data_IF_284322871965
#
_entry.id   IF_284322871965
#
_cell.length_a   1.000
_cell.length_b   1.000
_cell.length_c   1.000
_cell.angle_alpha   90.00
_cell.angle_beta   90.00
_cell.angle_gamma   90.00
#
_symmetry.space_group_name_H-M   'P 1'
#
loop_
_entity.id
_entity.type
_entity.pdbx_description
1 polymer ?
#
# COMPACT_ATOMS: atom_id res chain seq x y z
N UNK A 1 -28.04 78.64 29.00
CA UNK A 1 -28.11 78.00 28.28
C UNK A 1 -27.07 77.40 26.34
N UNK A 2 -26.61 76.69 26.75
CA UNK A 2 -25.27 76.12 26.01
C UNK A 2 -25.37 76.76 24.38
N UNK A 3 -23.89 76.93 23.68
CA UNK A 3 -23.33 75.77 23.18
C UNK A 3 -21.59 76.47 23.61
N UNK A 4 -20.74 75.12 24.69
CA UNK A 4 -19.98 74.49 23.50
C UNK A 4 -19.09 74.96 22.40
N UNK A 5 -17.64 75.12 22.81
CA UNK A 5 -16.16 75.65 21.83
C UNK A 5 -15.56 74.08 21.63
N UNK A 6 -15.15 73.55 20.65
CA UNK A 6 -14.05 72.36 21.09
C UNK A 6 -12.81 72.95 21.08
N UNK A 7 -11.93 72.12 22.46
CA UNK A 7 -10.56 71.69 22.77
C UNK A 7 -10.36 70.38 21.90
N UNK A 8 -9.15 70.55 20.62
CA UNK A 8 -8.89 69.43 19.83
C UNK A 8 -7.57 68.84 20.77
N UNK A 9 -7.28 67.83 21.58
CA UNK A 9 -6.29 67.43 22.03
C UNK A 9 -5.89 66.30 20.94
N UNK A 10 -4.53 66.32 20.82
CA UNK A 10 -3.59 65.72 19.46
C UNK A 10 -2.83 64.73 20.52
N UNK A 11 -3.46 63.28 20.11
CA UNK A 11 -2.88 62.28 20.99
C UNK A 11 -1.54 61.82 19.63
N UNK A 12 -0.49 62.53 20.23
CA UNK A 12 0.85 62.08 19.16
C UNK A 12 1.08 60.94 19.39
N UNK A 13 0.41 59.44 18.50
CA UNK A 13 1.01 58.22 18.38
C UNK A 13 2.62 58.19 18.34
N UNK A 14 3.48 58.61 19.00
CA UNK A 14 4.86 58.05 18.16
C UNK A 14 5.58 56.63 18.43
N UNK A 15 4.94 55.73 17.29
CA UNK A 15 5.10 54.43 17.23
C UNK A 15 6.46 53.91 16.61
N UNK A 16 7.66 54.50 17.04
CA UNK A 16 8.33 53.78 15.98
C UNK A 16 8.88 52.19 15.89
N UNK A 17 7.99 51.79 15.29
CA UNK A 17 8.31 49.94 15.15
C UNK A 17 9.95 49.53 14.72
N UNK A 18 10.90 49.80 16.01
CA UNK A 18 12.19 49.55 15.41
C UNK A 18 12.40 48.45 14.61
N UNK A 19 13.20 48.76 13.08
CA UNK A 19 13.19 47.22 12.20
C UNK A 19 13.63 46.07 13.17
N UNK A 20 14.38 46.19 13.95
CA UNK A 20 14.60 44.91 15.35
C UNK A 20 13.13 44.22 15.39
N UNK A 21 12.39 44.76 16.09
CA UNK A 21 11.42 43.81 15.79
C UNK A 21 9.81 43.36 15.14
N UNK A 22 10.61 44.10 13.71
CA UNK A 22 9.73 43.53 12.72
C UNK A 22 10.49 42.18 12.11
N UNK A 23 12.39 42.37 12.26
CA UNK A 23 12.80 41.18 12.39
C UNK A 23 12.90 40.08 13.41
N UNK A 24 12.64 40.20 14.66
CA UNK A 24 11.97 39.58 15.64
C UNK A 24 10.60 38.36 15.56
N UNK A 25 9.47 39.76 15.08
CA UNK A 25 8.25 38.49 14.85
C UNK A 25 8.57 37.73 13.38
N UNK A 26 9.65 38.20 12.40
CA UNK A 26 9.77 37.60 11.42
C UNK A 26 10.38 36.08 11.67
N UNK A 27 11.30 36.14 12.21
CA UNK A 27 11.83 34.98 12.86
C UNK A 27 11.32 34.02 14.03
N UNK A 28 10.26 34.98 14.71
CA UNK A 28 9.27 33.72 15.26
C UNK A 28 8.19 33.36 14.51
N UNK A 29 7.62 33.59 13.87
CA UNK A 29 6.44 33.34 12.30
C UNK A 29 7.56 31.92 11.83
N UNK A 30 8.59 32.38 10.96
CA UNK A 30 9.58 31.59 10.65
C UNK A 30 9.80 30.41 11.92
N UNK A 31 10.35 30.24 13.15
CA UNK A 31 10.41 29.49 13.90
C UNK A 31 8.73 28.74 13.97
N UNK A 32 7.67 29.26 14.08
CA UNK A 32 6.76 28.60 14.49
C UNK A 32 5.93 27.95 13.37
N UNK A 33 6.54 28.67 12.05
CA UNK A 33 6.29 28.24 10.52
C UNK A 33 7.14 26.77 10.46
N UNK A 34 8.37 26.38 10.72
CA UNK A 34 9.01 25.41 10.87
C UNK A 34 8.62 24.07 11.49
N UNK A 35 8.29 24.95 12.79
CA UNK A 35 8.24 24.03 13.98
C UNK A 35 6.82 23.12 13.64
N UNK A 36 5.63 24.21 12.76
CA UNK A 36 4.07 23.58 12.51
C UNK A 36 4.37 22.62 11.37
N UNK A 37 5.60 22.93 10.43
CA UNK A 37 5.55 22.03 9.32
C UNK A 37 6.58 21.17 9.96
N UNK A 38 7.26 21.19 10.77
CA UNK A 38 8.11 20.08 11.44
C UNK A 38 7.62 18.97 12.26
N UNK A 39 6.47 19.46 12.95
CA UNK A 39 5.61 19.03 13.10
C UNK A 39 4.17 17.98 12.33
N UNK A 40 4.42 18.02 11.09
CA UNK A 40 3.77 17.29 10.25
C UNK A 40 4.90 16.02 10.70
N UNK A 41 4.45 15.50 11.26
CA UNK A 41 5.05 13.95 12.11
C UNK A 41 4.16 13.14 10.74
N UNK A 42 5.40 12.17 10.23
CA UNK A 42 5.41 11.29 9.32
C UNK A 42 4.67 10.01 10.24
N UNK A 43 2.69 10.29 10.59
CA UNK A 43 2.23 8.80 11.09
C UNK A 43 2.45 8.04 10.21
N UNK A 44 3.30 6.74 10.75
CA UNK A 44 3.74 5.67 10.47
C UNK A 44 2.56 5.15 9.32
N UNK A 45 3.38 4.71 7.98
CA UNK A 45 2.43 4.46 7.53
C UNK A 45 1.64 3.13 7.40
N UNK A 46 2.35 2.29 8.56
CA UNK A 46 1.53 1.31 9.33
C UNK A 46 1.60 1.71 10.17
N UNK A 47 0.52 1.23 11.07
CA UNK A 47 0.31 0.74 12.67
C UNK A 47 0.89 -0.38 12.92
N UNK A 48 1.11 -0.21 14.47
CA UNK A 48 1.56 -1.79 14.70
C UNK A 48 0.81 -3.19 13.97
N UNK A 49 -0.44 -2.95 13.84
CA UNK A 49 -1.38 -3.76 13.77
C UNK A 49 -1.36 -3.54 12.52
N UNK A 50 -0.50 -4.31 11.17
CA UNK A 50 -0.45 -4.63 9.73
C UNK A 50 0.10 -4.97 9.30
N UNK A 51 0.89 -6.51 10.17
CA UNK A 51 1.51 -7.79 9.82
C UNK A 51 0.78 -8.34 9.30
N UNK A 52 1.56 -8.87 7.78
CA UNK A 52 1.12 -9.95 6.50
C UNK A 52 1.22 -11.42 7.22
N UNK A 53 2.42 -11.53 7.48
CA UNK A 53 2.33 -12.74 8.92
C UNK A 53 1.53 -13.11 9.12
N UNK A 54 1.52 -12.16 10.58
CA UNK A 54 0.83 -12.50 11.67
C UNK A 54 -0.86 -12.66 11.09
N UNK A 55 -1.19 -11.83 9.88
CA UNK A 55 -2.31 -12.16 9.26
C UNK A 55 -2.55 -13.07 8.38
N UNK A 56 -1.75 -14.24 7.81
CA UNK A 56 -1.33 -15.12 7.37
C UNK A 56 -1.83 -16.87 8.71
N UNK A 57 -1.46 -16.21 9.61
CA UNK A 57 -1.79 -17.14 10.62
C UNK A 57 -3.28 -16.89 11.26
N UNK A 58 -3.70 -15.69 11.52
CA UNK A 58 -4.79 -15.36 11.78
C UNK A 58 -5.90 -15.49 10.66
N UNK A 59 -5.84 -15.90 9.33
CA UNK A 59 -6.49 -16.35 8.46
C UNK A 59 -6.55 -18.16 8.41
N UNK A 60 -5.55 -18.37 8.53
CA UNK A 60 -5.98 -20.30 8.98
C UNK A 60 -6.53 -20.38 10.89
N UNK A 61 -5.91 -19.63 11.61
CA UNK A 61 -6.57 -19.95 12.95
C UNK A 61 -7.82 -19.37 13.08
N UNK A 62 -8.43 -18.38 12.68
CA UNK A 62 -10.11 -18.09 12.51
C UNK A 62 -10.86 -18.59 11.21
N UNK A 63 -10.54 -19.69 10.88
CA UNK A 63 -11.17 -20.69 10.30
C UNK A 63 -11.41 -19.87 8.58
N UNK A 64 -10.88 -19.05 8.56
CA UNK A 64 -11.28 -18.36 6.80
C UNK A 64 -10.58 -19.63 5.70
N UNK A 65 -9.79 -20.39 5.89
CA UNK A 65 -9.22 -21.20 5.31
C UNK A 65 -10.12 -22.07 4.57
N UNK A 66 -11.00 -22.66 5.38
CA UNK A 66 -11.87 -23.15 5.59
C UNK A 66 -13.28 -23.56 4.53
N UNK A 67 -13.39 -22.29 3.81
CA UNK A 67 -14.03 -21.50 2.90
C UNK A 67 -13.30 -20.72 1.60
N UNK A 68 -12.01 -19.98 1.87
CA UNK A 68 -11.87 -19.64 0.92
C UNK A 68 -10.28 -20.23 0.37
N UNK A 69 -9.86 -20.02 -0.86
CA UNK A 69 -8.72 -21.04 -1.35
C UNK A 69 -7.73 -20.07 -1.32
N UNK A 70 -6.56 -19.59 -1.32
CA UNK A 70 -5.15 -19.26 -1.66
C UNK A 70 -4.33 -19.79 -2.40
N UNK A 71 -4.25 -19.70 -4.51
CA UNK A 71 -3.58 -20.28 -5.12
C UNK A 71 -4.00 -22.05 -5.16
N UNK A 72 -5.36 -22.30 -5.06
CA UNK A 72 -5.78 -23.62 -4.91
C UNK A 72 -6.43 -24.23 -3.23
N UNK A 73 -5.16 -24.15 -2.97
CA UNK A 73 -4.94 -24.33 -1.37
C UNK A 73 -6.20 -23.63 -0.18
N UNK A 74 -6.68 -24.63 0.21
CA UNK A 74 -7.81 -24.27 0.82
C UNK A 74 -9.20 -24.98 0.88
N UNK A 75 -10.19 -24.48 1.21
CA UNK A 75 -11.80 -24.33 0.88
C UNK A 75 -12.16 -23.82 -0.61
N UNK A 76 -13.21 -24.37 -0.96
CA UNK A 76 -13.71 -24.04 -2.36
C UNK A 76 -15.29 -23.54 -2.12
N UNK A 77 -15.95 -23.53 -1.29
CA UNK A 77 -17.22 -22.63 -0.64
C UNK A 77 -17.07 -21.21 -1.20
N UNK A 78 -16.60 -20.22 -0.81
CA UNK A 78 -15.59 -18.93 -1.57
C UNK A 78 -14.77 -19.05 -2.35
N UNK A 79 -14.62 -17.76 -3.17
CA UNK A 79 -13.47 -17.74 -3.98
C UNK A 79 -12.10 -18.04 -3.79
N UNK A 80 -11.35 -18.09 -4.56
CA UNK A 80 -9.91 -18.32 -3.84
C UNK A 80 -9.83 -16.82 -4.25
N UNK A 81 -8.75 -16.13 -3.36
CA UNK A 81 -8.67 -14.89 -3.00
C UNK A 81 -7.26 -14.78 -3.51
N UNK A 82 -6.51 -15.63 -3.72
CA UNK A 82 -4.82 -15.18 -4.28
C UNK A 82 -5.59 -15.09 -6.10
N UNK A 83 -6.44 -15.47 -6.52
CA UNK A 83 -6.89 -14.95 -7.49
C UNK A 83 -7.68 -14.53 -7.84
N UNK A 84 -8.02 -13.25 -7.39
CA UNK A 84 -9.10 -12.43 -7.31
C UNK A 84 -8.02 -10.62 -7.84
N UNK A 85 -8.40 -10.69 -9.02
CA UNK A 85 -7.44 -9.55 -10.25
C UNK A 85 -8.35 -8.60 -9.71
N UNK A 86 -7.54 -7.32 -9.33
CA UNK A 86 -8.03 -5.78 -9.68
C UNK A 86 -7.62 -5.24 -8.24
N UNK A 87 -7.48 -3.68 -8.40
CA UNK A 87 -6.90 -2.68 -7.60
C UNK A 87 -8.11 -3.25 -6.26
N UNK A 88 -6.97 -3.58 -4.65
CA UNK A 88 -7.33 -2.98 -3.71
C UNK A 88 -6.88 -2.52 -2.52
N UNK A 89 -7.40 -1.15 -2.13
CA UNK A 89 -7.08 -0.60 -1.15
C UNK A 89 -7.39 -1.32 0.54
N UNK A 90 -6.73 -1.03 1.06
CA UNK A 90 -7.21 -1.56 2.86
C UNK A 90 -9.09 -1.05 2.54
N UNK A 91 -9.59 -0.23 2.21
CA UNK A 91 -10.92 0.23 2.13
C UNK A 91 -11.70 -0.68 1.21
N UNK A 92 -11.15 -1.09 0.12
CA UNK A 92 -11.73 -1.69 -0.72
C UNK A 92 -11.67 -3.50 -0.09
N UNK A 93 -10.97 -3.66 0.72
CA UNK A 93 -10.84 -5.39 1.26
C UNK A 93 -11.90 -4.86 2.31
N UNK A 94 -12.15 -3.89 3.19
CA UNK A 94 -13.05 -3.74 4.23
C UNK A 94 -14.53 -3.96 3.28
N UNK A 95 -14.17 -3.03 2.91
CA UNK A 95 -15.86 -2.95 1.98
C UNK A 95 -16.27 -4.33 1.35
N UNK A 96 -15.45 -4.54 0.68
CA UNK A 96 -15.56 -6.32 -0.12
C UNK A 96 -16.24 -7.55 1.42
N UNK A 97 -15.28 -7.09 2.55
CA UNK A 97 -15.45 -7.75 3.54
C UNK A 97 -17.01 -7.64 4.20
N UNK A 98 -17.34 -6.18 4.13
CA UNK A 98 -18.62 -5.43 4.98
C UNK A 98 -19.23 -6.74 3.80
N UNK A 99 -19.72 -5.94 2.74
CA UNK A 99 -20.94 -6.03 1.88
C UNK A 99 -20.74 -8.27 1.39
N UNK A 100 -19.96 -8.46 2.11
CA UNK A 100 -19.89 -10.51 1.86
C UNK A 100 -20.61 -11.13 3.09
N UNK A 101 -20.13 -9.61 4.53
CA UNK A 101 -20.93 -10.43 5.63
C UNK A 101 -21.90 -11.06 5.69
N UNK A 102 -23.57 -10.95 5.20
CA UNK A 102 -24.47 -11.61 5.48
C UNK A 102 -24.35 -12.92 5.13
N UNK A 103 -23.53 -13.04 3.98
CA UNK A 103 -23.84 -14.25 2.92
C UNK A 103 -22.64 -15.12 3.75
N UNK A 104 -21.34 -14.56 4.57
CA UNK A 104 -20.80 -15.43 5.39
C UNK A 104 -21.44 -15.84 6.09
N UNK A 105 -22.09 -15.25 7.05
CA UNK A 105 -23.02 -15.52 7.92
C UNK A 105 -23.78 -16.57 7.67
N UNK A 106 -24.64 -16.57 6.56
CA UNK A 106 -25.77 -17.67 6.36
C UNK A 106 -24.77 -18.87 6.40
N UNK A 107 -23.50 -18.69 5.16
CA UNK A 107 -22.76 -20.07 5.13
C UNK A 107 -22.25 -20.46 6.22
N UNK A 108 -21.61 -19.68 7.18
CA UNK A 108 -21.17 -20.01 8.75
C UNK A 108 -22.48 -20.88 9.69
N UNK A 109 -23.64 -19.94 9.49
CA UNK A 109 -24.50 -21.06 10.27
C UNK A 109 -25.21 -22.28 9.62
N UNK A 110 -25.08 -22.54 8.44
CA UNK A 110 -25.60 -23.85 7.27
C UNK A 110 -24.25 -24.77 7.55
N UNK A 111 -23.48 -24.27 7.83
CA UNK A 111 -21.99 -25.30 8.42
C UNK A 111 -21.65 -25.49 10.11
N UNK A 112 -23.05 -24.96 10.93
CA UNK A 112 -23.06 -25.03 12.16
C UNK A 112 -21.70 -24.50 12.70
N UNK A 113 -20.82 -23.40 11.90
CA UNK A 113 -20.00 -22.46 12.30
C UNK A 113 -20.49 -21.41 13.02
N UNK A 114 -19.92 -21.07 14.11
CA UNK A 114 -20.19 -20.08 15.52
C UNK A 114 -19.46 -17.99 14.38
N UNK A 115 -20.27 -17.46 14.16
CA UNK A 115 -19.67 -16.08 13.82
C UNK A 115 -18.28 -15.61 14.46
N UNK A 116 -17.36 -15.43 13.67
CA UNK A 116 -16.27 -15.36 14.52
C UNK A 116 -16.15 -13.61 14.55
N UNK A 117 -14.83 -13.77 15.86
CA UNK A 117 -14.35 -12.20 16.29
C UNK A 117 -13.17 -11.79 15.91
N UNK A 118 -13.11 -10.67 14.90
CA UNK A 118 -11.45 -10.44 14.95
C UNK A 118 -11.54 -8.43 16.16
N UNK A 119 -10.08 -8.76 16.41
CA UNK A 119 -10.21 -7.63 17.25
C UNK A 119 -9.34 -6.96 16.12
N UNK A 120 -9.43 -5.19 16.66
CA UNK A 120 -8.68 -4.28 16.11
C UNK A 120 -6.89 -4.86 15.30
N UNK A 121 -6.03 -4.86 15.75
CA UNK A 121 -5.29 -6.03 15.86
C UNK A 121 -5.04 -6.85 14.57
N UNK A 122 -6.04 -8.13 14.90
CA UNK A 122 -6.28 -9.23 14.01
C UNK A 122 -7.02 -8.72 12.67
N UNK A 123 -7.84 -7.78 12.73
CA UNK A 123 -8.39 -6.87 11.38
C UNK A 123 -7.50 -6.13 10.53
N UNK A 124 -6.51 -5.51 11.33
CA UNK A 124 -5.32 -5.15 10.49
C UNK A 124 -4.35 -5.67 10.04
N UNK A 125 -3.85 -6.97 10.75
CA UNK A 125 -3.05 -7.64 10.41
C UNK A 125 -3.41 -8.75 9.14
N UNK A 126 -5.20 -9.18 9.11
CA UNK A 126 -5.78 -9.56 7.90
C UNK A 126 -5.70 -9.21 6.91
N UNK A 127 -6.00 -7.77 6.64
CA UNK A 127 -6.15 -6.91 6.07
C UNK A 127 -5.25 -6.97 4.98
N UNK A 128 -3.95 -6.67 5.77
CA UNK A 128 -2.49 -6.33 5.28
C UNK A 128 -2.41 -7.94 4.63
N UNK A 129 -2.24 -9.32 4.93
CA UNK A 129 -1.88 -10.31 4.50
C UNK A 129 -2.91 -10.14 3.35
N UNK A 130 -4.59 -10.41 3.51
CA UNK A 130 -4.90 -10.48 2.15
C UNK A 130 -4.58 -9.47 0.90
N UNK A 131 -4.42 -7.96 1.58
CA UNK A 131 -3.61 -7.08 0.00
C UNK A 131 -2.42 -8.10 0.02
N UNK A 132 -1.77 -8.03 0.75
CA UNK A 132 -0.13 -9.28 -0.07
C UNK A 132 -0.33 -9.99 -0.74
N UNK A 133 -1.80 -10.93 -0.91
CA UNK A 133 -1.81 -11.96 -1.61
C UNK A 133 -1.43 -11.82 -3.29
N UNK A 134 -1.62 -10.53 -3.73
CA UNK A 134 -1.12 -10.59 -5.00
C UNK A 134 0.49 -9.59 -5.48
N UNK A 135 0.91 -9.47 -3.71
CA UNK A 135 2.27 -8.80 -4.00
C UNK A 135 3.45 -10.29 -4.14
N UNK A 136 3.20 -11.21 -3.77
CA UNK A 136 3.92 -12.95 -4.29
C UNK A 136 3.52 -13.04 -5.73
N UNK A 137 4.29 -13.40 -6.30
CA UNK A 137 4.37 -13.82 -7.60
C UNK A 137 3.97 -15.33 -8.14
N UNK A 138 2.72 -15.31 -8.79
CA UNK A 138 2.72 -16.90 -9.53
C UNK A 138 3.31 -17.47 -9.32
N UNK A 139 3.15 -19.44 -8.95
CA UNK A 139 4.32 -19.67 -9.79
C UNK A 139 4.54 -20.22 -10.74
N UNK A 140 5.86 -20.03 -11.19
CA UNK A 140 6.16 -19.78 -12.64
C UNK A 140 6.74 -21.51 -13.29
N UNK A 141 6.55 -21.47 -14.33
CA UNK A 141 7.05 -22.66 -15.15
C UNK A 141 8.39 -23.01 -15.72
N UNK A 142 8.94 -23.77 -14.92
CA UNK A 142 10.43 -23.73 -14.99
C UNK A 142 10.36 -24.23 -16.49
N UNK A 143 9.87 -25.30 -16.98
CA UNK A 143 10.51 -25.57 -18.33
C UNK A 143 9.84 -24.57 -19.63
N UNK A 144 9.35 -23.51 -19.14
CA UNK A 144 8.72 -21.89 -19.89
C UNK A 144 10.16 -21.54 -19.84
N UNK A 145 10.25 -21.48 -18.36
CA UNK A 145 11.74 -20.37 -17.66
C UNK A 145 13.11 -20.95 -18.60
N UNK A 146 12.90 -22.28 -18.79
CA UNK A 146 14.57 -22.59 -19.38
C UNK A 146 14.54 -22.30 -21.02
N UNK A 147 13.32 -22.41 -21.72
CA UNK A 147 13.38 -22.13 -23.37
C UNK A 147 13.19 -20.57 -23.02
N UNK A 148 12.84 -19.50 -22.40
CA UNK A 148 13.33 -18.42 -22.44
C UNK A 148 14.43 -17.82 -22.08
N UNK A 149 15.29 -18.63 -21.05
CA UNK A 149 16.46 -18.41 -20.95
C UNK A 149 17.18 -18.77 -22.17
N UNK A 150 17.32 -19.29 -22.95
CA UNK A 150 17.79 -19.53 -24.39
C UNK A 150 17.36 -18.86 -25.76
N UNK A 151 15.69 -18.84 -25.64
CA UNK A 151 15.45 -18.07 -26.50
C UNK A 151 16.11 -16.45 -26.43
N UNK A 152 16.11 -15.96 -25.16
CA UNK A 152 16.27 -14.54 -25.46
C UNK A 152 18.07 -14.37 -24.82
N UNK A 153 18.75 -15.66 -25.19
CA UNK A 153 20.34 -15.72 -24.71
C UNK A 153 20.89 -15.54 -23.71
N UNK A 154 20.35 -15.45 -22.51
CA UNK A 154 20.85 -14.96 -21.37
C UNK A 154 21.86 -16.27 -21.19
N UNK A 155 21.93 -17.31 -21.05
CA UNK A 155 23.03 -18.12 -21.63
C UNK A 155 24.01 -17.78 -22.32
N UNK A 156 24.40 -16.97 -22.90
CA UNK A 156 25.41 -16.91 -23.90
C UNK A 156 26.54 -16.31 -23.23
N UNK A 157 25.54 -15.16 -21.79
CA UNK A 157 26.62 -14.56 -21.00
C UNK A 157 26.42 -15.38 -19.49
N UNK A 158 25.45 -16.16 -19.02
CA UNK A 158 25.28 -16.33 -17.85
C UNK A 158 25.12 -17.89 -17.78
N UNK A 159 25.94 -18.29 -16.19
CA UNK A 159 25.84 -19.82 -16.25
C UNK A 159 24.60 -20.06 -15.31
N UNK A 160 23.74 -21.06 -15.35
CA UNK A 160 22.69 -21.78 -14.06
C UNK A 160 23.15 -23.23 -14.13
N UNK A 161 23.56 -24.05 -12.62
CA UNK A 161 23.23 -24.89 -12.54
C UNK A 161 25.08 -25.55 -13.71
N UNK A 162 25.92 -24.78 -13.01
CA UNK A 162 27.30 -25.00 -13.88
C UNK A 162 26.98 -24.70 -15.58
N UNK A 163 25.72 -24.47 -15.83
CA UNK A 163 25.83 -24.33 -17.59
C UNK A 163 25.78 -23.24 -18.19
N UNK A 164 26.09 -22.76 -19.31
CA UNK A 164 26.19 -21.18 -19.81
C UNK A 164 27.32 -20.89 -20.07
N UNK A 165 27.24 -19.26 -20.39
CA UNK A 165 28.68 -18.14 -20.22
C UNK A 165 29.15 -17.80 -19.11
N UNK A 166 30.07 -17.56 -18.95
CA UNK A 166 30.76 -16.69 -17.85
C UNK A 166 31.37 -15.27 -18.25
N UNK A 167 31.13 -14.57 -18.79
CA UNK A 167 30.91 -13.27 -19.07
C UNK A 167 29.98 -12.63 -17.37
N UNK A 168 28.56 -12.71 -17.78
CA UNK A 168 28.33 -12.21 -16.45
C UNK A 168 28.33 -13.42 -15.60
N UNK A 169 28.13 -12.55 -13.80
CA UNK A 169 28.11 -13.89 -12.44
C UNK A 169 26.95 -14.86 -12.86
N UNK A 170 27.55 -15.99 -12.71
CA UNK A 170 26.40 -17.25 -12.10
C UNK A 170 25.44 -16.80 -11.60
N UNK A 171 24.03 -17.35 -11.56
CA UNK A 171 22.72 -16.82 -11.41
C UNK A 171 22.07 -17.27 -10.53
N UNK A 172 23.03 -18.68 -10.07
CA UNK A 172 23.00 -19.98 -8.91
C UNK A 172 22.76 -19.33 -7.35
N UNK A 173 23.19 -18.13 -7.26
CA UNK A 173 22.97 -17.56 -5.85
C UNK A 173 21.97 -16.40 -6.11
N UNK A 174 21.12 -15.87 -6.96
CA UNK A 174 19.94 -15.29 -7.26
C UNK A 174 19.00 -16.60 -6.79
N UNK A 175 18.86 -17.77 -7.27
CA UNK A 175 17.96 -18.81 -6.96
C UNK A 175 17.58 -19.17 -5.48
N UNK A 176 18.49 -18.74 -4.68
CA UNK A 176 19.39 -19.18 -2.83
C UNK A 176 18.65 -18.03 -2.83
N UNK A 177 18.93 -16.91 -3.24
CA UNK A 177 18.06 -15.84 -2.27
C UNK A 177 16.52 -15.80 -2.94
N UNK A 178 15.83 -16.41 -3.34
CA UNK A 178 14.61 -17.12 -3.93
C UNK A 178 13.47 -15.69 -4.01
N UNK A 179 14.20 -14.15 -3.60
CA UNK A 179 13.51 -12.94 -3.66
C UNK A 179 13.61 -12.55 -4.96
N UNK A 180 12.24 -12.03 -5.59
CA UNK A 180 12.13 -10.94 -6.83
C UNK A 180 12.59 -9.82 -6.28
N UNK A 181 12.94 -9.10 -5.12
CA UNK A 181 13.77 -7.98 -4.84
C UNK A 181 15.49 -8.22 -4.74
N UNK A 182 15.81 -9.19 -4.59
CA UNK A 182 17.45 -9.54 -5.22
C UNK A 182 17.10 -9.20 -7.03
N UNK A 183 16.65 -9.88 -7.43
CA UNK A 183 16.38 -9.93 -8.49
C UNK A 183 16.19 -8.67 -9.43
N UNK A 184 15.39 -7.75 -8.89
CA UNK A 184 15.05 -6.72 -9.28
C UNK A 184 16.23 -5.60 -9.20
N UNK A 185 17.22 -5.76 -7.76
CA UNK A 185 18.02 -4.97 -7.53
C UNK A 185 19.34 -5.20 -8.31
N UNK A 186 19.85 -6.20 -8.57
CA UNK A 186 20.68 -7.11 -9.21
C UNK A 186 20.92 -6.55 -10.54
N UNK A 187 19.21 -6.89 -11.24
CA UNK A 187 19.26 -6.43 -12.70
C UNK A 187 19.27 -5.17 -13.20
N UNK A 188 18.73 -4.05 -11.71
CA UNK A 188 18.87 -2.71 -11.68
C UNK A 188 20.16 -2.12 -11.92
N UNK A 189 21.54 -3.09 -10.99
CA UNK A 189 22.49 -2.28 -10.54
C UNK A 189 23.31 -2.66 -11.65
N UNK A 190 23.50 -3.85 -12.72
CA UNK A 190 24.02 -4.29 -13.10
C UNK A 190 23.49 -3.90 -14.58
N UNK A 191 22.75 -3.45 -15.29
CA UNK A 191 21.64 -3.40 -16.11
C UNK A 191 23.02 -2.06 -17.05
N UNK A 192 23.38 -1.44 -16.45
CA UNK A 192 24.44 -0.36 -17.49
C UNK A 192 25.88 -1.35 -18.45
N UNK A 193 26.27 -2.19 -17.27
CA UNK A 193 26.98 -2.98 -17.88
C UNK A 193 26.84 -4.31 -18.89
N UNK A 194 25.48 -4.86 -18.57
CA UNK A 194 25.08 -5.76 -19.35
C UNK A 194 24.55 -5.31 -20.09
N UNK A 195 23.91 -3.75 -20.51
CA UNK A 195 23.69 -3.16 -21.94
C UNK A 195 24.95 -2.79 -22.52
N UNK A 196 26.00 -2.67 -22.08
CA UNK A 196 27.11 -2.36 -22.89
C UNK A 196 27.42 -3.86 -23.86
N UNK A 197 28.10 -4.83 -22.63
CA UNK A 197 28.24 -6.08 -23.27
C UNK A 197 26.72 -6.59 -24.11
N UNK A 198 25.93 -6.39 -24.32
CA UNK A 198 24.68 -6.90 -24.93
C UNK A 198 25.34 -6.15 -26.54
N UNK A 199 25.08 -4.51 -26.27
CA UNK A 199 25.92 -3.62 -27.93
C UNK A 199 27.07 -4.12 -28.04
N UNK A 200 28.06 -4.97 -27.05
CA UNK A 200 29.03 -4.93 -28.03
C UNK A 200 29.29 -6.72 -29.06
N UNK A 201 28.30 -7.43 -28.42
CA UNK A 201 27.98 -8.31 -29.19
C UNK A 201 26.77 -8.34 -29.96
N UNK A 202 25.98 -7.37 -29.99
CA UNK A 202 25.06 -6.91 -31.26
C UNK A 202 24.25 -7.61 -30.90
N UNK A 203 23.92 -8.07 -29.55
CA UNK A 203 22.70 -8.42 -29.16
C UNK A 203 21.78 -7.92 -28.87
N UNK A 204 20.13 -8.17 -28.98
CA UNK A 204 18.86 -6.94 -28.98
C UNK A 204 18.79 -7.19 -27.03
N UNK A 205 18.59 -6.46 -26.35
CA UNK A 205 18.11 -6.19 -25.03
C UNK A 205 16.91 -6.30 -24.85
N UNK A 206 16.75 -8.10 -24.42
CA UNK A 206 14.95 -8.33 -24.02
C UNK A 206 14.23 -7.36 -23.39
N UNK A 207 13.29 -7.10 -23.69
CA UNK A 207 11.72 -7.20 -22.51
C UNK A 207 11.71 -8.23 -21.77
N UNK A 208 10.63 -7.92 -20.82
CA UNK A 208 9.87 -9.24 -20.37
C UNK A 208 8.36 -8.41 -19.89
N UNK A 209 7.84 -9.33 -19.83
CA UNK A 209 6.72 -9.57 -19.14
C UNK A 209 6.60 -9.98 -17.54
N UNK A 210 5.72 -10.01 -16.66
CA UNK A 210 5.91 -10.62 -15.81
C UNK A 210 5.76 -12.08 -15.65
N UNK A 211 4.92 -12.72 -16.27
CA UNK A 211 4.47 -14.01 -15.96
C UNK A 211 6.33 -14.69 -17.00
N UNK A 212 6.90 -14.01 -18.07
CA UNK A 212 7.66 -14.69 -18.61
C UNK A 212 8.80 -14.48 -17.39
N UNK A 213 8.87 -12.96 -16.53
CA UNK A 213 10.01 -13.21 -15.78
C UNK A 213 9.85 -14.16 -14.13
N UNK A 214 8.32 -14.68 -14.31
CA UNK A 214 8.12 -15.68 -12.99
C UNK A 214 8.60 -16.97 -13.87
N UNK A 215 8.39 -17.00 -15.01
CA UNK A 215 8.92 -18.42 -15.67
C UNK A 215 10.37 -18.69 -15.08
N UNK A 216 11.01 -16.97 -15.70
CA UNK A 216 12.78 -17.26 -15.63
C UNK A 216 13.12 -17.59 -13.97
N UNK A 217 12.51 -16.52 -13.04
CA UNK A 217 12.66 -16.72 -11.43
C UNK A 217 12.90 -18.42 -11.25
N UNK A 218 11.48 -19.58 -11.52
CA UNK A 218 11.11 -20.72 -11.53
C UNK A 218 11.99 -21.91 -12.25
N UNK A 219 12.65 -21.19 -13.23
CA UNK A 219 13.86 -22.34 -14.34
C UNK A 219 15.29 -21.83 -13.42
N UNK A 220 14.95 -20.29 -12.63
CA UNK A 220 16.87 -20.48 -11.82
C UNK A 220 16.58 -21.22 -10.42
N UNK A 221 15.39 -20.55 -10.10
CA UNK A 221 15.01 -21.84 -8.36
C UNK A 221 15.42 -23.24 -8.51
N UNK A 222 14.81 -23.95 -10.05
CA UNK A 222 14.96 -25.32 -10.22
C UNK A 222 16.20 -26.05 -10.96
N UNK A 223 16.77 -24.75 -11.14
CA UNK A 223 18.38 -25.35 -11.93
C UNK A 223 19.62 -25.26 -11.15
N UNK A 224 19.55 -24.51 -10.30
CA UNK A 224 20.98 -23.73 -9.31
C UNK A 224 21.22 -24.86 -8.31
N UNK A 225 22.13 -25.36 -7.88
CA UNK A 225 22.90 -26.37 -6.90
C UNK A 225 22.47 -25.42 -5.64
N UNK A 226 21.49 -26.51 -4.67
CA UNK A 226 21.66 -25.84 -3.17
C UNK A 226 20.00 -25.97 -2.98
N UNK A 227 19.60 -26.93 -3.18
CA UNK A 227 17.95 -26.80 -2.47
C UNK A 227 17.94 -25.66 -1.59
N UNK A 228 17.81 -24.43 -1.53
CA UNK A 228 17.63 -23.69 -0.65
C UNK A 228 16.14 -23.94 -0.01
N UNK A 229 15.97 -24.49 1.09
CA UNK A 229 15.00 -24.40 1.99
C UNK A 229 13.76 -23.55 1.43
N UNK A 230 12.56 -23.56 1.61
CA UNK A 230 11.57 -23.44 1.29
C UNK A 230 10.90 -21.83 1.71
N UNK A 231 12.03 -21.17 2.80
CA UNK A 231 12.19 -20.17 3.35
C UNK A 231 12.10 -19.30 1.81
N UNK A 232 11.25 -18.60 1.79
CA UNK A 232 10.87 -17.64 0.92
C UNK A 232 11.39 -16.45 1.58
N UNK A 233 12.66 -15.65 1.92
CA UNK A 233 13.24 -14.93 2.16
C UNK A 233 12.71 -13.63 2.08
N UNK A 234 11.46 -12.84 3.00
CA UNK A 234 10.74 -11.73 3.05
C UNK A 234 12.05 -10.83 3.43
N UNK A 235 12.52 -9.62 2.58
CA UNK A 235 12.95 -8.60 3.16
C UNK A 235 11.57 -8.08 3.00
N UNK A 236 11.00 -7.76 4.92
CA UNK A 236 9.71 -6.47 5.22
C UNK A 236 10.60 -5.53 4.70
N UNK A 237 10.33 -4.62 3.88
CA UNK A 237 10.50 -3.15 3.86
C UNK A 237 9.97 -2.62 4.37
N UNK A 238 10.67 -1.50 4.90
CA UNK A 238 10.23 -0.36 5.90
C UNK A 238 9.48 1.06 4.96
N UNK A 239 8.85 1.09 5.06
CA UNK A 239 8.17 1.91 3.88
C UNK A 239 8.07 3.65 4.29
N UNK A 240 8.53 4.02 5.57
CA UNK A 240 8.71 5.30 5.82
C UNK A 240 10.46 5.15 5.30
N UNK A 241 11.48 4.56 5.76
CA UNK A 241 12.64 4.69 4.98
C UNK A 241 12.53 4.36 3.38
N UNK A 242 12.06 3.54 2.73
CA UNK A 242 11.90 3.53 1.26
C UNK A 242 11.46 5.18 0.59
N UNK A 243 10.23 5.86 1.43
CA UNK A 243 10.13 7.09 1.21
C UNK A 243 11.13 7.86 1.04
N UNK A 244 11.95 8.16 2.40
CA UNK A 244 13.60 8.66 2.18
C UNK A 244 14.04 8.31 1.23
N UNK A 245 14.59 6.80 0.62
CA UNK A 245 15.18 6.62 -0.30
C UNK A 245 14.70 6.64 -1.43
N UNK A 246 13.18 6.82 -1.44
CA UNK A 246 13.11 7.65 -3.23
C UNK A 246 13.27 8.78 -3.38
N UNK A 247 13.41 9.78 -2.32
CA UNK A 247 13.56 10.85 -2.39
C UNK A 247 15.20 11.46 -2.38
N UNK A 248 16.37 10.95 -1.82
CA UNK A 248 17.17 10.80 -1.45
C UNK A 248 18.32 9.73 -3.10
N UNK A 249 17.44 9.03 -3.41
CA UNK A 249 17.78 8.53 -4.83
C UNK A 249 17.14 8.98 -5.64
N UNK A 250 16.59 10.05 -5.89
CA UNK A 250 16.46 11.31 -6.69
C UNK A 250 14.92 10.49 -7.91
N UNK A 251 14.40 9.66 -7.24
CA UNK A 251 13.48 8.77 -8.20
C UNK A 251 12.44 10.03 -8.24
N UNK A 252 11.88 10.52 -7.47
CA UNK A 252 11.00 11.91 -7.38
C UNK A 252 11.13 12.97 -8.43
N UNK A 253 12.49 13.15 -8.96
CA UNK A 253 12.70 14.27 -9.98
C UNK A 253 12.09 14.01 -11.35
N UNK A 254 11.80 12.77 -11.59
CA UNK A 254 10.73 12.01 -12.69
C UNK A 254 9.35 12.03 -12.32
N UNK A 255 9.48 10.92 -11.52
CA UNK A 255 8.55 10.17 -11.02
C UNK A 255 7.58 10.84 -10.13
N UNK A 256 5.98 10.74 -10.16
CA UNK A 256 4.91 11.57 -9.31
C UNK A 256 4.74 10.40 -7.87
N UNK A 257 4.08 11.02 -7.13
CA UNK A 257 3.14 9.88 -6.15
C UNK A 257 2.35 10.70 -5.75
N UNK A 258 0.55 10.63 -5.95
CA UNK A 258 -0.31 11.18 -5.94
C UNK A 258 -0.17 12.67 -5.86
N UNK A 259 0.63 12.75 -7.25
CA UNK A 259 0.77 14.26 -7.75
C UNK A 259 1.54 15.05 -7.20
N UNK A 260 2.60 14.45 -6.38
CA UNK A 260 3.73 14.89 -6.12
C UNK A 260 4.88 14.69 -6.72
N UNK A 261 5.85 15.50 -7.23
CA UNK A 261 6.72 15.10 -8.27
C UNK A 261 7.39 15.22 -9.35
N UNK A 262 7.84 14.34 -10.38
CA UNK A 262 8.19 14.63 -11.45
C UNK A 262 7.15 13.93 -12.33
N UNK A 263 6.71 14.61 -13.60
CA UNK A 263 5.77 14.44 -14.58
C UNK A 263 6.09 13.25 -15.63
N UNK A 264 7.66 13.02 -15.80
CA UNK A 264 8.21 12.53 -17.06
C UNK A 264 8.13 10.79 -16.40
N UNK A 265 8.41 10.14 -15.32
CA UNK A 265 8.55 9.10 -15.06
C UNK A 265 7.03 8.03 -14.87
N UNK A 266 6.17 9.65 -14.60
CA UNK A 266 4.48 9.33 -14.88
C UNK A 266 4.29 8.92 -13.27
N UNK A 267 3.09 8.89 -13.24
CA UNK A 267 2.90 8.51 -11.34
C UNK A 267 2.68 6.83 -11.25
N UNK A 268 3.41 6.90 -10.19
CA UNK A 268 3.11 5.48 -9.13
C UNK A 268 2.34 4.86 -8.35
N UNK A 269 2.05 5.82 -8.30
CA UNK A 269 1.42 5.74 -7.03
C UNK A 269 -0.40 5.15 -7.40
N UNK A 270 -1.15 5.41 -8.50
CA UNK A 270 -2.02 5.50 -9.25
C UNK A 270 -2.02 4.73 -10.61
N UNK A 271 -0.99 4.02 -10.76
CA UNK A 271 -0.95 2.54 -12.05
C UNK A 271 -1.88 1.75 -11.50
N UNK A 272 -2.19 1.50 -12.98
CA UNK A 272 -3.73 0.41 -12.93
C UNK A 272 -3.18 -0.83 -12.41
N UNK A 273 -2.23 -1.56 -12.13
CA UNK A 273 -1.71 -2.75 -12.20
C UNK A 273 -0.83 -2.77 -10.50
N UNK A 274 -1.56 -3.32 -9.53
CA UNK A 274 -0.86 -3.80 -8.14
C UNK A 274 0.29 -4.69 -8.45
N UNK A 275 1.32 -4.01 -8.87
CA UNK A 275 2.45 -5.18 -9.51
C UNK A 275 2.98 -5.92 -8.33
N UNK A 276 2.60 -7.05 -8.52
CA UNK A 276 3.87 -8.02 -7.79
C UNK A 276 5.37 -7.93 -8.00
N UNK A 277 5.66 -8.35 -6.94
CA UNK A 277 6.71 -8.32 -6.64
C UNK A 277 8.14 -8.69 -8.25
N UNK A 278 7.61 -9.83 -9.09
CA UNK A 278 8.09 -9.60 -10.33
C UNK A 278 7.25 -9.05 -11.58
N UNK A 279 6.19 -8.71 -11.62
CA UNK A 279 6.11 -7.42 -12.52
C UNK A 279 7.14 -6.26 -12.13
N UNK A 280 7.10 -5.97 -10.74
CA UNK A 280 7.88 -4.30 -10.62
C UNK A 280 9.37 -5.22 -11.19
N UNK A 281 10.07 -6.08 -10.79
CA UNK A 281 11.78 -5.87 -11.40
C UNK A 281 11.53 -6.35 -13.20
N UNK A 282 10.55 -6.79 -13.90
CA UNK A 282 10.10 -6.81 -15.24
C UNK A 282 9.85 -5.30 -15.61
N UNK A 283 9.05 -4.71 -15.50
CA UNK A 283 9.23 -3.19 -14.97
C UNK A 283 10.40 -1.86 -15.29
N UNK A 284 10.92 -2.25 -14.05
CA UNK A 284 12.04 -1.33 -13.55
C UNK A 284 13.23 -1.95 -15.14
N UNK A 285 13.39 -3.04 -15.06
CA UNK A 285 14.18 -3.84 -16.51
C UNK A 285 13.86 -2.78 -17.70
N UNK A 286 12.56 -2.89 -18.46
CA UNK A 286 11.77 -2.61 -19.47
C UNK A 286 12.13 -1.50 -19.60
N UNK A 287 11.96 -0.63 -18.30
CA UNK A 287 11.96 1.11 -18.49
C UNK A 287 13.89 1.66 -18.03
N UNK A 288 14.42 0.79 -17.81
CA UNK A 288 15.58 1.35 -17.60
C UNK A 288 16.10 2.10 -18.64
N UNK A 289 16.58 1.69 -19.67
CA UNK A 289 17.12 2.37 -20.92
C UNK A 289 16.70 3.93 -21.07
N UNK A 290 14.90 3.90 -20.79
CA UNK A 290 14.38 5.20 -20.61
C UNK A 290 14.68 6.12 -19.41
N UNK A 291 15.22 5.26 -18.23
CA UNK A 291 15.08 6.32 -16.97
C UNK A 291 16.90 6.48 -17.37
N UNK A 292 17.85 5.30 -17.78
CA UNK A 292 19.25 5.88 -17.60
C UNK A 292 18.90 7.06 -18.67
N UNK A 293 18.59 7.25 -19.98
CA UNK A 293 18.74 8.23 -20.52
C UNK A 293 18.11 9.61 -20.18
N UNK A 294 17.15 9.89 -19.73
CA UNK A 294 16.75 10.90 -18.83
C UNK A 294 17.88 11.14 -17.98
N UNK A 295 17.82 9.88 -16.99
CA UNK A 295 19.04 10.39 -15.72
C UNK A 295 20.48 11.14 -16.61
N UNK A 296 21.03 11.03 -17.61
CA UNK A 296 22.10 11.24 -18.19
C UNK A 296 21.91 12.84 -18.66
N UNK A 297 20.19 12.77 -19.41
CA UNK A 297 20.11 14.47 -19.73
C UNK A 297 19.88 15.19 -19.12
N UNK A 298 20.08 15.05 -17.53
CA UNK A 298 19.92 16.10 -16.45
C UNK A 298 20.67 15.97 -15.40
N UNK A 299 21.91 14.92 -15.79
CA UNK A 299 23.37 14.99 -14.55
C UNK A 299 23.14 14.05 -13.49
N UNK A 300 21.76 13.24 -13.34
CA UNK A 300 21.38 12.44 -12.33
C UNK A 300 22.47 10.84 -12.50
N UNK A 301 22.77 10.89 -11.22
CA UNK A 301 24.14 9.74 -11.37
C UNK A 301 22.79 8.22 -11.15
N UNK A 302 23.22 7.64 -11.72
CA UNK A 302 22.46 5.98 -11.87
C UNK A 302 22.68 5.86 -10.31
N UNK A 303 21.44 5.99 -9.28
CA UNK A 303 21.29 5.31 -8.36
C UNK A 303 21.56 3.65 -8.27
N UNK A 304 22.77 3.47 -7.25
CA UNK A 304 22.66 1.68 -6.96
C UNK A 304 21.94 1.69 -5.89
N UNK A 305 20.96 0.13 -6.07
CA UNK A 305 20.10 0.14 -5.04
C UNK A 305 20.92 -1.17 -4.42
N UNK A 306 20.79 -0.84 -3.04
CA UNK A 306 21.36 -2.44 -2.48
C UNK A 306 19.87 -2.97 -2.35
N UNK A 307 19.88 -4.24 -1.79
CA UNK A 307 18.52 -5.28 -1.58
C UNK A 307 17.40 -4.80 -0.84
N UNK A 308 18.21 -4.30 0.40
CA UNK A 308 17.31 -3.52 1.50
C UNK A 308 16.68 -2.79 0.72
N UNK A 309 17.70 -1.60 0.19
CA UNK A 309 17.20 -0.17 0.38
C UNK A 309 15.75 -0.84 -1.22
N UNK A 310 15.88 -1.33 -2.05
CA UNK A 310 14.86 -2.10 -2.76
C UNK A 310 13.72 -2.56 -2.35
N UNK A 311 13.98 -3.72 -1.19
CA UNK A 311 12.53 -3.97 0.00
C UNK A 311 12.09 -3.04 0.22
N UNK A 312 13.02 -1.57 0.81
CA UNK A 312 11.97 -0.46 1.42
C UNK A 312 11.61 0.41 0.36
N UNK A 313 11.79 1.06 -0.42
CA UNK A 313 11.17 0.94 -1.80
C UNK A 313 10.11 1.16 -2.29
N UNK A 314 10.27 -0.62 -2.71
CA UNK A 314 8.74 -1.56 -3.08
C UNK A 314 7.83 -1.03 -1.81
N UNK A 315 8.35 -1.84 -0.61
CA UNK A 315 7.33 -1.24 0.27
C UNK A 315 6.80 0.37 0.58
N UNK A 316 7.41 0.83 0.54
CA UNK A 316 6.72 2.35 0.59
C UNK A 316 5.80 2.54 -0.69
N UNK A 317 6.00 2.00 -1.95
CA UNK A 317 5.29 2.11 -3.52
C UNK A 317 3.84 1.50 -2.80
N UNK A 318 3.78 0.05 -2.12
CA UNK A 318 2.96 -0.82 -1.98
C UNK A 318 2.37 -0.01 -0.67
N UNK A 319 2.74 0.63 0.42
CA UNK A 319 2.13 1.22 1.57
C UNK A 319 1.22 2.48 0.83
N UNK A 320 1.59 3.38 -0.13
CA UNK A 320 1.07 4.40 -0.82
C UNK A 320 -0.29 3.72 -1.39
N UNK A 321 -0.24 3.01 -2.17
CA UNK A 321 -1.29 2.50 -2.50
C UNK A 321 -2.68 1.27 -2.22
N UNK A 322 -1.74 0.76 -0.50
CA UNK A 322 -2.23 0.31 0.49
C UNK A 322 -3.64 1.30 1.20
N UNK A 323 -3.68 2.43 0.75
CA UNK A 323 -4.17 3.94 1.88
C UNK A 323 -4.51 4.81 0.16
N UNK A 324 -4.81 4.39 -0.68
CA UNK A 324 -4.72 5.10 -1.99
C UNK A 324 -5.95 5.98 -1.40
N UNK A 325 -6.74 5.73 -1.13
CA UNK A 325 -8.49 6.70 -1.00
C UNK A 325 -8.12 7.45 0.41
N UNK A 326 -8.00 8.66 0.12
CA UNK A 326 -8.60 9.71 1.51
C UNK A 326 -9.48 9.80 1.66
N UNK A 327 -10.09 9.89 2.92
CA UNK A 327 -11.40 9.77 2.95
C UNK A 327 -12.05 11.44 3.36
N UNK A 328 -13.42 11.50 2.97
CA UNK A 328 -13.66 13.03 2.80
C UNK A 328 -14.98 12.97 4.27
N UNK A 329 -14.77 13.43 5.23
CA UNK A 329 -15.56 13.27 6.65
C UNK A 329 -17.50 14.24 5.96
N UNK A 330 -17.14 15.01 5.32
CA UNK A 330 -18.45 15.70 4.42
C UNK A 330 -19.27 14.57 3.70
N UNK A 331 -18.61 14.10 3.04
CA UNK A 331 -19.37 12.86 1.76
C UNK A 331 -19.73 11.64 2.83
N UNK A 332 -18.69 11.31 3.60
CA UNK A 332 -18.68 10.24 4.64
C UNK A 332 -20.09 10.54 5.61
N UNK A 333 -20.55 11.69 6.16
CA UNK A 333 -21.62 12.22 6.70
C UNK A 333 -22.66 12.00 5.57
N UNK A 334 -22.79 12.10 4.11
CA UNK A 334 -23.92 12.33 3.30
C UNK A 334 -23.76 10.75 3.16
N UNK A 335 -23.03 10.13 3.15
CA UNK A 335 -22.88 8.68 3.13
C UNK A 335 -23.84 7.92 4.44
N UNK A 336 -23.52 8.34 5.55
CA UNK A 336 -23.83 7.51 6.28
C UNK A 336 -25.84 8.11 6.55
N UNK A 337 -26.40 8.89 6.25
CA UNK A 337 -27.51 9.42 5.91
C UNK A 337 -28.07 8.56 4.84
N UNK A 338 -27.45 8.70 3.66
CA UNK A 338 -27.97 7.56 2.25
C UNK A 338 -28.23 6.36 3.02
N UNK A 339 -26.92 5.92 3.27
CA UNK A 339 -26.98 4.10 3.40
C UNK A 339 -27.75 3.88 4.89
N UNK A 340 -28.53 4.50 5.60
CA UNK A 340 -29.04 4.53 6.45
C UNK A 340 -28.75 4.22 7.82
N UNK A 341 -27.52 4.29 7.77
CA UNK A 341 -26.71 4.39 9.32
C UNK A 341 -27.66 5.13 9.96
N UNK A 342 -27.37 6.49 9.89
CA UNK A 342 -28.32 6.81 10.97
C UNK A 342 -29.46 6.75 11.26
N UNK A 343 -30.59 5.92 10.54
CA UNK A 343 -31.46 5.83 11.55
C UNK A 343 -31.33 4.77 12.64
N UNK A 344 -30.09 3.93 13.06
CA UNK A 344 -30.07 3.08 14.04
C UNK A 344 -28.80 3.86 14.81
N UNK A 345 -28.04 5.08 13.98
CA UNK A 345 -26.59 5.11 14.85
C UNK A 345 -27.15 6.72 15.14
N UNK A 346 -26.29 7.31 16.38
CA UNK A 346 -26.22 8.62 16.29
C UNK A 346 -24.65 8.88 15.94
N UNK A 347 -24.47 10.00 14.99
CA UNK A 347 -23.28 10.27 14.36
C UNK A 347 -23.35 11.87 14.33
N UNK A 348 -22.51 12.81 15.09
CA UNK A 348 -22.56 14.27 15.55
C UNK A 348 -24.12 15.33 15.85
N UNK A 349 -24.49 14.14 16.47
CA UNK A 349 -25.98 14.53 17.32
C UNK A 349 -26.97 14.12 16.28
N UNK A 350 -27.06 13.74 15.73
CA UNK A 350 -28.13 12.82 14.67
C UNK A 350 -27.84 11.76 14.44
N UNK A 351 -29.58 11.35 14.05
CA UNK A 351 -29.54 10.31 13.86
C UNK A 351 -30.48 9.34 15.05
N UNK A 352 -30.30 7.68 14.78
CA UNK A 352 -31.13 7.07 16.15
C UNK A 352 -30.14 6.21 17.14
N UNK A 353 -30.82 5.74 18.34
CA UNK A 353 -30.71 5.37 19.68
C UNK A 353 -30.78 3.84 19.52
N UNK A 354 -30.85 2.93 18.82
CA UNK A 354 -30.96 2.04 18.75
C UNK A 354 -29.55 1.24 18.53
N UNK A 355 -28.93 1.45 17.79
CA UNK A 355 -27.26 1.96 17.51
C UNK A 355 -26.49 2.44 18.93
N UNK A 356 -25.50 2.27 19.28
CA UNK A 356 -24.57 2.82 20.10
C UNK A 356 -24.35 4.34 19.21
N UNK A 357 -23.96 5.69 20.23
CA UNK A 357 -23.71 6.79 19.76
C UNK A 357 -21.91 6.66 19.48
N UNK A 358 -21.49 7.20 18.69
CA UNK A 358 -20.23 7.25 17.98
C UNK A 358 -19.63 8.32 19.40
N UNK A 359 -19.67 9.12 19.37
CA UNK A 359 -19.14 10.10 20.39
C UNK A 359 -18.89 9.95 21.55
N UNK A 360 -19.57 8.05 21.68
CA UNK A 360 -19.19 7.90 23.54
C UNK A 360 -18.43 6.51 23.18
N UNK A 361 -18.22 5.94 21.80
CA UNK A 361 -16.85 5.02 21.56
C UNK A 361 -15.57 5.21 21.27
N UNK A 362 -15.13 4.44 22.59
CA UNK A 362 -13.70 5.03 22.05
C UNK A 362 -12.71 4.38 21.13
N UNK A 363 -11.30 4.34 20.69
CA UNK A 363 -10.41 4.05 19.66
C UNK A 363 -11.37 4.53 18.03
N UNK A 364 -12.08 5.21 17.90
CA UNK A 364 -12.50 5.38 16.74
C UNK A 364 -11.20 6.16 16.19
N UNK A 365 -10.22 6.36 16.52
CA UNK A 365 -9.52 6.78 15.79
C UNK A 365 -8.44 6.18 14.64
N UNK A 366 -8.17 4.79 14.77
CA UNK A 366 -8.04 3.81 14.03
C UNK A 366 -9.12 3.37 12.79
N UNK A 367 -8.99 3.19 11.80
CA UNK A 367 -9.58 2.64 10.94
C UNK A 367 -9.54 0.83 11.11
N UNK A 368 -8.68 0.41 11.31
CA UNK A 368 -8.75 -1.40 11.72
C UNK A 368 -9.76 -1.30 12.99
N UNK A 369 -9.73 -0.26 14.13
CA UNK A 369 -10.90 -0.44 15.27
C UNK A 369 -12.31 -0.31 14.44
N UNK A 370 -12.49 0.30 13.32
CA UNK A 370 -13.62 0.67 13.18
C UNK A 370 -14.23 -0.45 12.40
N UNK A 371 -13.55 -1.13 11.00
CA UNK A 371 -13.45 -2.47 10.58
C UNK A 371 -13.65 -3.37 11.40
N UNK A 372 -12.93 -3.62 12.42
CA UNK A 372 -13.11 -4.57 13.33
C UNK A 372 -14.65 -4.28 13.97
N UNK A 373 -14.77 -3.31 14.59
CA UNK A 373 -16.36 -3.64 15.02
C UNK A 373 -17.51 -3.39 14.27
N UNK A 374 -17.32 -2.77 12.97
CA UNK A 374 -18.92 -3.32 11.68
C UNK A 374 -18.51 -4.68 11.72
N UNK A 375 -17.63 -5.38 11.73
CA UNK A 375 -17.55 -6.42 11.29
C UNK A 375 -18.14 -7.52 12.73
N UNK A 376 -17.72 -6.63 13.96
CA UNK A 376 -17.91 -7.97 14.99
C UNK A 376 -19.34 -7.67 15.13
N UNK A 377 -19.89 -6.32 15.00
CA UNK A 377 -21.40 -5.73 15.22
C UNK A 377 -21.94 -6.43 14.62
N UNK A 378 -21.93 -6.53 13.29
CA UNK A 378 -22.41 -7.44 11.73
C UNK A 378 -23.53 -8.22 11.85
N UNK A 379 -23.11 -9.26 12.66
CA UNK A 379 -24.29 -10.04 13.10
C UNK A 379 -26.18 -9.43 13.22
N UNK A 380 -25.29 -8.53 15.16
CA UNK A 380 -26.66 -7.53 15.30
C UNK A 380 -26.93 -6.87 14.56
N UNK A 381 -26.60 -5.80 13.65
CA UNK A 381 -27.21 -5.01 12.50
C UNK A 381 -27.83 -5.88 11.67
N UNK A 382 -27.44 -7.27 11.22
CA UNK A 382 -28.12 -8.12 10.02
C UNK A 382 -29.50 -8.56 10.80
N UNK A 383 -29.60 -9.14 11.94
CA UNK A 383 -30.54 -9.06 12.63
C UNK A 383 -31.57 -8.14 12.95
N UNK A 384 -31.19 -6.81 13.62
CA UNK A 384 -32.42 -5.62 13.43
C UNK A 384 -32.73 -5.29 12.35
N UNK A 385 -31.80 -5.31 10.84
CA UNK A 385 -32.13 -4.70 9.71
C UNK A 385 -33.06 -5.38 9.37
N UNK A 386 -33.02 -7.07 9.53
CA UNK A 386 -34.37 -8.09 9.23
C UNK A 386 -35.61 -7.57 9.68
N UNK A 387 -35.54 -7.27 11.16
CA UNK A 387 -36.84 -7.20 12.02
C UNK A 387 -37.30 -5.90 11.37
N UNK A 388 -36.49 -4.89 10.75
CA UNK A 388 -37.27 -3.40 10.68
C UNK A 388 -37.35 -3.63 8.95
N UNK A 389 -37.28 -5.07 8.11
CA UNK A 389 -37.32 -4.83 6.61
C UNK A 389 -36.29 -3.85 6.03
N UNK A 390 -35.21 -3.58 6.39
CA UNK A 390 -34.19 -3.15 5.91
C UNK A 390 -32.99 -4.16 5.19
N UNK A 391 -32.54 -3.47 4.11
CA UNK A 391 -31.60 -4.27 2.60
C UNK A 391 -30.54 -3.43 3.74
N UNK A 392 -29.79 -5.05 3.23
CA UNK A 392 -28.03 -4.63 4.08
C UNK A 392 -27.18 -3.64 2.72
N UNK A 393 -27.05 -2.20 3.67
CA UNK A 393 -26.12 -1.15 2.48
C UNK A 393 -25.05 -2.14 1.86
N UNK A 394 -24.40 -1.73 0.69
CA UNK A 394 -23.60 -2.38 0.02
C UNK A 394 -22.77 -1.23 -0.51
N UNK A 395 -20.96 -0.88 0.03
CA UNK A 395 -20.26 0.17 -0.07
C UNK A 395 -19.12 -0.14 -0.67
N UNK A 396 -19.07 0.69 -1.88
CA UNK A 396 -17.71 0.63 -2.51
C UNK A 396 -16.07 1.25 -1.50
N UNK A 397 -15.11 1.02 -1.97
CA UNK A 397 -13.90 0.98 -1.44
C UNK A 397 -13.87 2.53 -1.13
N UNK A 398 -14.26 3.71 -2.21
CA UNK A 398 -14.27 4.72 -1.43
C UNK A 398 -15.55 5.65 -0.58
N UNK A 399 -16.33 4.69 -1.18
CA UNK A 399 -17.63 5.16 -0.15
C UNK A 399 -17.19 4.29 1.33
N UNK A 400 -16.34 3.17 1.81
CA UNK A 400 -15.88 2.94 2.80
C UNK A 400 -14.52 3.71 3.67
N UNK A 401 -13.87 4.39 2.69
CA UNK A 401 -12.94 4.95 2.86
C UNK A 401 -13.33 6.75 3.54
N UNK A 402 -14.46 7.25 3.15
CA UNK A 402 -15.24 8.19 3.25
C UNK A 402 -16.04 8.15 4.46
N UNK A 403 -17.02 7.16 4.70
CA UNK A 403 -17.50 6.42 6.06
C UNK A 403 -16.62 6.09 7.53
N UNK A 404 -15.55 5.79 6.89
CA UNK A 404 -14.65 5.29 8.30
C UNK A 404 -14.18 6.87 8.75
N UNK A 405 -13.51 7.79 7.53
CA UNK A 405 -13.04 9.05 8.12
C UNK A 405 -13.68 10.26 8.92
N UNK A 406 -15.86 9.59 8.42
CA UNK A 406 -16.40 10.42 9.10
C UNK A 406 -16.45 9.75 10.77
N UNK A 407 -16.29 8.52 10.89
CA UNK A 407 -16.62 7.69 12.17
C UNK A 407 -15.27 8.39 12.80
N UNK A 408 -14.00 8.49 12.09
CA UNK A 408 -12.87 9.06 13.25
C UNK A 408 -13.10 9.94 13.49
N UNK A 409 -13.72 11.28 12.96
CA UNK A 409 -14.15 12.54 13.40
C UNK A 409 -14.72 12.74 14.65
N UNK A 410 -15.63 11.63 15.17
CA UNK A 410 -16.37 11.07 16.10
C UNK A 410 -15.60 11.74 17.28
N UNK A 411 -14.37 10.14 16.81
CA UNK A 411 -13.93 9.90 18.32
C UNK A 411 -12.61 10.71 18.63
N UNK A 412 -12.07 12.23 17.59
CA UNK A 412 -11.33 12.71 17.87
C UNK A 412 -11.40 14.07 19.07
N UNK A 413 -13.17 14.08 19.13
CA UNK A 413 -13.54 15.20 20.27
C UNK A 413 -13.94 15.10 21.02
N UNK A 414 -13.26 13.26 21.64
CA UNK A 414 -13.12 12.92 23.26
C UNK A 414 -11.76 13.34 23.72
#
# INVERSE_FOLDING_TARGET
MAPQGYGRRQVLFSGSVRVVDFLMLLCFFLVIFFWVAGQASAQPLFSPTQDPMAGSRIFGAKGCSKCHAIEGIGGKVGPDLGKISGRRSFYDLAAAMWNHLPRMGKQMQQMGLGRLQLSPGETGDLIAFLYTLNYFSRPGDSKAGRQLFLKKQCVACHQVGGTGGVIGPSLDNLAQQGSPIFLASAMWNHGPAMAEAMRAKKMERPNFSGAELENLVAYLKSASPGQGTEKLYLLPGRPDEGRELFIKKRCGDCHSIKGLGGKVGGELAERKVQLGLVEFAAGMWNKAPAMLKEMKGRNIPVPQLQAEEMADIVAYLYAVQYFAQPGDARKGEHLAAAKGCLRCHQMDGKGGQIGPNFKKVAGLDQPATIISAMWNHGSTMEQKMREMSLQWPLLKGAEMADLVFFIQTQGRNQ
#
